data_IF_413607934225
#
_entry.id   IF_413607934225
#
_cell.length_a   1.000
_cell.length_b   1.000
_cell.length_c   1.000
_cell.angle_alpha   90.00
_cell.angle_beta   90.00
_cell.angle_gamma   90.00
#
_symmetry.space_group_name_H-M   'P 1'
#
loop_
_entity.id
_entity.type
_entity.pdbx_description
1 polymer ?
#
# COMPACT_ATOMS: atom_id res chain seq x y z
N UNK A 1 -5.98 -21.26 -29.45
CA UNK A 1 -7.11 -21.04 -28.47
C UNK A 1 -7.03 -19.93 -28.11
N UNK A 2 -8.07 -18.62 -28.95
CA UNK A 2 -7.82 -17.42 -28.66
C UNK A 2 -8.74 -17.41 -27.49
N UNK A 3 -7.70 -16.56 -26.80
CA UNK A 3 -8.58 -15.57 -25.53
C UNK A 3 -9.85 -14.64 -25.71
N UNK A 4 -10.67 -15.05 -26.18
CA UNK A 4 -11.73 -13.95 -25.91
C UNK A 4 -11.84 -13.00 -24.66
N UNK A 5 -11.13 -11.65 -24.74
CA UNK A 5 -11.13 -10.83 -24.02
C UNK A 5 -12.96 -10.43 -23.42
N UNK A 6 -13.55 -10.36 -22.40
CA UNK A 6 -14.92 -10.10 -22.48
C UNK A 6 -14.78 -8.60 -23.02
N UNK A 7 -16.16 -8.17 -23.32
CA UNK A 7 -16.55 -7.09 -24.15
C UNK A 7 -16.80 -5.92 -22.72
N UNK A 8 -16.41 -5.09 -23.03
CA UNK A 8 -16.10 -3.81 -22.26
C UNK A 8 -17.48 -3.08 -22.60
N UNK A 9 -18.77 -3.24 -22.09
CA UNK A 9 -19.91 -1.91 -22.36
C UNK A 9 -19.63 -0.48 -22.33
N UNK A 10 -20.53 0.06 -23.06
CA UNK A 10 -19.83 1.75 -23.44
C UNK A 10 -20.28 2.48 -22.02
N UNK A 11 -18.97 3.20 -21.91
CA UNK A 11 -19.63 4.19 -20.41
C UNK A 11 -20.50 5.30 -20.32
N UNK A 12 -21.46 4.97 -18.88
CA UNK A 12 -22.54 5.60 -19.19
C UNK A 12 -21.81 7.14 -18.01
N UNK A 13 -22.04 7.81 -18.43
CA UNK A 13 -21.54 9.34 -17.47
C UNK A 13 -22.95 9.19 -16.22
N UNK A 14 -21.92 9.05 -14.26
CA UNK A 14 -23.07 8.96 -13.82
C UNK A 14 -21.99 9.84 -13.05
N UNK A 15 -22.57 11.80 -12.82
CA UNK A 15 -22.22 12.10 -11.49
C UNK A 15 -22.88 11.52 -10.40
N UNK A 16 -21.75 11.26 -9.57
CA UNK A 16 -22.81 10.86 -8.24
C UNK A 16 -21.45 10.43 -7.19
N UNK A 17 -21.54 9.54 -5.86
CA UNK A 17 -21.02 9.09 -5.03
C UNK A 17 -21.05 7.81 -4.56
N UNK A 18 -19.84 7.33 -3.78
CA UNK A 18 -19.99 6.00 -3.47
C UNK A 18 -18.84 6.46 -1.83
N UNK A 19 -19.01 5.18 -1.06
CA UNK A 19 -18.61 4.59 0.04
C UNK A 19 -18.23 3.02 0.44
N UNK A 20 -17.11 3.09 0.38
CA UNK A 20 -17.03 2.02 0.87
C UNK A 20 -17.88 1.51 2.19
N UNK A 21 -18.17 -0.08 1.67
CA UNK A 21 -19.31 -0.43 2.63
C UNK A 21 -18.21 -1.55 3.69
N UNK A 22 -17.12 -1.72 3.26
CA UNK A 22 -16.39 -3.16 4.41
C UNK A 22 -14.59 -2.29 3.44
N UNK A 23 -13.90 -3.58 3.46
CA UNK A 23 -12.69 -3.09 2.74
C UNK A 23 -12.55 -3.16 1.38
N UNK A 24 -11.91 -1.84 0.74
CA UNK A 24 -12.50 -2.29 -0.72
C UNK A 24 -11.70 -2.23 -1.59
N UNK A 25 -11.24 -3.19 -2.76
CA UNK A 25 -10.01 -3.00 -3.36
C UNK A 25 -10.21 -1.84 -3.62
N UNK A 26 -9.22 -1.18 -4.87
CA UNK A 26 -8.99 0.22 -5.53
C UNK A 26 -8.33 -0.58 -6.81
N UNK A 27 -8.40 -0.29 -7.67
CA UNK A 27 -7.73 -0.84 -9.25
C UNK A 27 -7.06 0.42 -9.95
N UNK A 28 -6.31 -0.03 -10.84
CA UNK A 28 -5.89 1.13 -11.73
C UNK A 28 -6.56 0.61 -13.41
N UNK A 29 -6.89 -0.21 -12.96
CA UNK A 29 -7.63 -0.85 -14.70
C UNK A 29 -8.99 -1.40 -14.77
N UNK A 30 -9.96 -1.15 -15.36
CA UNK A 30 -11.53 -1.82 -15.02
C UNK A 30 -11.10 -3.26 -15.77
N UNK A 31 -10.62 -3.55 -16.38
CA UNK A 31 -9.81 -4.93 -16.63
C UNK A 31 -9.96 -5.98 -15.48
N UNK A 32 -9.86 -5.38 -14.18
CA UNK A 32 -9.63 -6.29 -13.17
C UNK A 32 -10.47 -7.53 -12.39
N UNK A 33 -11.60 -7.19 -13.08
CA UNK A 33 -12.73 -8.26 -12.84
C UNK A 33 -11.91 -9.88 -13.55
N UNK A 34 -11.29 -9.44 -14.92
CA UNK A 34 -10.61 -10.74 -15.15
C UNK A 34 -9.61 -11.29 -14.73
N UNK A 35 -9.04 -10.31 -14.57
CA UNK A 35 -7.65 -10.68 -13.90
C UNK A 35 -8.66 -11.29 -12.34
N UNK A 36 -9.13 -11.17 -11.90
CA UNK A 36 -9.39 -12.00 -10.71
C UNK A 36 -9.99 -13.58 -11.06
N UNK A 37 -10.72 -13.42 -11.89
CA UNK A 37 -11.41 -14.72 -12.46
C UNK A 37 -12.49 -14.31 -13.20
N UNK A 38 -13.14 -13.42 -13.07
CA UNK A 38 -14.70 -13.51 -13.40
C UNK A 38 -15.30 -13.91 -15.02
N UNK A 39 -13.78 -14.32 -15.88
CA UNK A 39 -13.80 -14.76 -16.99
C UNK A 39 -13.37 -16.47 -16.69
N UNK A 40 -13.29 -17.02 -15.36
CA UNK A 40 -13.16 -18.41 -15.41
C UNK A 40 -11.58 -18.70 -15.48
N UNK A 41 -10.56 -17.98 -15.89
CA UNK A 41 -9.09 -18.06 -16.15
C UNK A 41 -8.47 -16.84 -15.64
N UNK A 42 -8.00 -17.46 -13.90
CA UNK A 42 -7.40 -16.54 -13.28
C UNK A 42 -5.71 -16.56 -14.52
N UNK A 43 -4.86 -15.39 -14.47
CA UNK A 43 -3.77 -15.54 -14.89
C UNK A 43 -2.65 -16.09 -14.53
N UNK A 44 -2.55 -17.59 -14.70
CA UNK A 44 -1.74 -18.24 -13.96
C UNK A 44 -0.31 -18.38 -13.64
N UNK A 45 0.08 -17.19 -14.19
CA UNK A 45 1.49 -16.72 -14.49
C UNK A 45 1.95 -15.75 -13.74
N UNK A 46 0.87 -14.74 -13.02
CA UNK A 46 0.72 -13.79 -12.32
C UNK A 46 1.86 -14.15 -10.91
N UNK A 47 2.97 -13.76 -10.65
CA UNK A 47 3.56 -13.52 -9.18
C UNK A 47 3.22 -13.05 -8.60
N UNK A 48 2.69 -11.55 -9.06
CA UNK A 48 2.27 -10.26 -8.10
C UNK A 48 1.44 -9.29 -9.20
N UNK A 49 0.47 -8.78 -8.52
CA UNK A 49 -1.08 -8.43 -9.27
C UNK A 49 -0.91 -7.36 -9.32
N UNK A 50 0.06 -6.47 -10.39
CA UNK A 50 0.46 -5.04 -9.90
C UNK A 50 -0.91 -4.26 -10.44
N UNK A 51 -2.01 -4.33 -10.94
CA UNK A 51 -3.51 -3.48 -10.61
C UNK A 51 -4.30 -3.66 -9.51
N UNK A 52 -3.27 -3.43 -8.27
CA UNK A 52 -4.07 -3.40 -7.16
C UNK A 52 -3.20 -2.06 -6.70
N UNK A 53 -4.14 -0.64 -6.45
CA UNK A 53 -3.57 0.49 -5.74
C UNK A 53 -3.26 0.49 -4.07
N UNK A 54 -4.16 0.33 -3.70
CA UNK A 54 -4.84 -0.16 -2.54
C UNK A 54 -6.37 -0.42 -1.55
N UNK A 55 -6.55 -1.15 -0.72
CA UNK A 55 -7.84 -1.11 -0.54
C UNK A 55 -7.60 -0.37 0.89
N UNK A 56 -9.35 0.62 0.43
CA UNK A 56 -9.81 1.34 1.04
C UNK A 56 -10.04 0.88 2.28
N UNK A 57 -10.61 1.47 3.26
CA UNK A 57 -11.17 1.56 4.55
C UNK A 57 -12.31 1.35 4.23
N UNK A 58 -13.56 1.06 5.64
CA UNK A 58 -15.13 1.66 5.62
C UNK A 58 -15.48 2.44 5.79
N UNK A 59 -16.34 3.18 5.25
CA UNK A 59 -16.19 4.43 4.90
C UNK A 59 -15.79 5.12 4.20
N UNK A 60 -14.29 4.73 3.70
CA UNK A 60 -13.81 6.01 2.62
C UNK A 60 -14.98 6.33 1.21
N UNK A 61 -14.60 7.38 1.18
CA UNK A 61 -15.62 8.24 0.00
C UNK A 61 -15.15 8.96 -0.99
N UNK A 62 -16.06 8.35 -2.15
CA UNK A 62 -15.50 8.41 -3.74
C UNK A 62 -16.52 9.32 -4.45
N UNK A 63 -15.59 10.11 -5.52
CA UNK A 63 -16.48 10.61 -6.19
C UNK A 63 -16.61 9.48 -7.27
N UNK A 64 -17.88 9.52 -7.83
CA UNK A 64 -17.76 8.34 -9.63
C UNK A 64 -17.91 9.18 -10.98
N UNK A 65 -17.03 9.26 -10.91
CA UNK A 65 -16.86 9.66 -12.48
C UNK A 65 -17.66 9.25 -13.87
N UNK A 66 -17.66 7.39 -13.15
CA UNK A 66 -18.57 6.66 -14.47
C UNK A 66 -19.18 5.51 -13.69
N UNK A 67 -19.61 4.88 -14.46
CA UNK A 67 -20.42 3.74 -14.17
C UNK A 67 -20.18 2.85 -15.56
N UNK A 68 -19.81 1.46 -15.06
CA UNK A 68 -19.95 0.51 -16.35
C UNK A 68 -19.83 -0.96 -15.99
N UNK A 69 -20.04 -2.03 -17.03
CA UNK A 69 -20.34 -3.50 -16.98
C UNK A 69 -18.77 -4.14 -17.91
N UNK A 70 -18.27 -4.58 -17.00
CA UNK A 70 -16.96 -5.77 -17.18
C UNK A 70 -17.91 -6.84 -16.98
N UNK A 71 -17.88 -7.34 -18.56
CA UNK A 71 -19.03 -8.85 -18.40
C UNK A 71 -19.73 -9.26 -17.63
N UNK A 72 -19.91 -9.70 -16.45
CA UNK A 72 -21.30 -9.81 -15.29
C UNK A 72 -21.08 -8.87 -13.97
N UNK A 73 -19.85 -7.85 -14.01
CA UNK A 73 -19.14 -7.39 -12.82
C UNK A 73 -19.52 -5.84 -13.18
N UNK A 74 -20.61 -5.32 -12.20
CA UNK A 74 -20.45 -3.69 -12.46
C UNK A 74 -19.25 -3.15 -11.31
N UNK A 75 -18.46 -2.40 -12.29
CA UNK A 75 -17.34 -1.54 -11.79
C UNK A 75 -17.87 -0.04 -11.75
N UNK A 76 -17.21 0.58 -11.19
CA UNK A 76 -17.13 2.14 -10.91
C UNK A 76 -15.54 3.11 -11.38
N UNK A 77 -15.80 3.57 -12.20
CA UNK A 77 -14.41 4.85 -11.83
C UNK A 77 -15.14 5.91 -11.46
N UNK A 78 -13.90 5.83 -10.23
CA UNK A 78 -13.68 7.00 -8.91
C UNK A 78 -12.71 7.59 -8.64
N UNK A 79 -12.66 8.52 -7.81
CA UNK A 79 -11.63 9.17 -7.48
C UNK A 79 -12.04 9.04 -6.16
N UNK A 80 -10.37 9.88 -5.43
CA UNK A 80 -10.59 9.75 -3.73
C UNK A 80 -9.58 10.71 -2.86
N UNK A 81 -10.15 11.00 -1.91
CA UNK A 81 -8.91 12.36 -1.38
C UNK A 81 -7.72 11.29 -0.15
N UNK A 82 -8.13 10.18 -0.13
CA UNK A 82 -6.85 8.98 0.29
C UNK A 82 -5.90 8.53 -0.36
N UNK A 83 -6.18 8.57 -1.85
CA UNK A 83 -5.24 8.23 -2.62
C UNK A 83 -4.98 8.68 -3.93
N UNK A 84 -3.98 9.36 -4.44
CA UNK A 84 -4.12 10.35 -5.41
C UNK A 84 -4.13 9.17 -6.85
N UNK A 85 -5.24 8.67 -7.29
CA UNK A 85 -5.40 8.11 -8.23
C UNK A 85 -6.41 9.39 -9.12
N UNK A 86 -5.74 9.77 -10.04
CA UNK A 86 -6.94 10.56 -11.32
C UNK A 86 -8.04 10.02 -11.57
N UNK A 87 -7.90 8.32 -11.47
CA UNK A 87 -8.78 7.59 -12.10
C UNK A 87 -8.68 6.39 -11.80
N UNK A 88 -9.19 5.87 -11.08
CA UNK A 88 -8.91 4.38 -10.71
C UNK A 88 -10.81 3.59 -10.55
N UNK A 89 -10.50 2.48 -10.00
CA UNK A 89 -11.45 1.18 -10.21
C UNK A 89 -11.50 0.95 -8.84
N UNK A 90 -13.37 0.43 -8.36
CA UNK A 90 -14.15 -0.29 -7.75
C UNK A 90 -14.38 -1.41 -8.31
N UNK A 91 -15.17 -2.71 -7.57
CA UNK A 91 -16.17 -3.35 -7.57
C UNK A 91 -17.54 -2.65 -6.92
N UNK A 92 -18.88 -2.22 -8.01
CA UNK A 92 -20.15 -1.67 -7.12
C UNK A 92 -20.38 -2.78 -6.09
N UNK A 93 -20.28 -3.54 -6.16
CA UNK A 93 -20.57 -4.76 -4.72
C UNK A 93 -20.03 -4.49 -3.19
N UNK A 94 -18.97 -3.68 -3.30
CA UNK A 94 -18.30 -2.98 -2.42
C UNK A 94 -18.29 -1.77 -2.14
N UNK A 95 -19.26 -1.20 -2.55
CA UNK A 95 -19.66 0.12 -1.96
C UNK A 95 -20.99 0.38 -2.52
N UNK A 96 -21.26 1.54 -1.56
CA UNK A 96 -22.45 1.94 -1.86
C UNK A 96 -22.78 3.29 -2.38
N UNK A 97 -23.90 3.55 -3.28
CA UNK A 97 -24.09 4.72 -4.30
C UNK A 97 -25.13 6.04 -3.75
N UNK A 98 -24.68 6.75 -3.82
CA UNK A 98 -25.97 8.15 -3.36
C UNK A 98 -25.27 9.15 -4.69
N UNK A 99 -26.83 10.12 -4.28
CA UNK A 99 -26.86 11.58 -5.02
C UNK A 99 -26.07 12.43 -4.42
N UNK A 100 -25.66 11.90 -3.04
CA UNK A 100 -25.59 13.08 -1.96
C UNK A 100 -24.10 12.84 -1.86
N UNK A 101 -22.77 13.59 -1.62
CA UNK A 101 -21.55 13.60 -0.76
C UNK A 101 -21.42 12.69 -0.32
N UNK A 102 -20.96 11.60 0.01
CA UNK A 102 -20.61 11.21 1.71
C UNK A 102 -19.69 11.89 2.72
N UNK A 103 -19.67 11.81 4.22
CA UNK A 103 -18.92 12.73 4.81
C UNK A 103 -17.41 11.98 4.54
N UNK A 104 -16.62 12.46 4.56
CA UNK A 104 -14.97 12.15 4.62
C UNK A 104 -14.89 10.93 5.92
N UNK A 105 -14.18 10.08 6.05
CA UNK A 105 -13.86 9.25 7.44
C UNK A 105 -13.55 10.30 8.27
N UNK A 106 -12.99 9.92 9.79
CA UNK A 106 -12.39 10.62 10.41
C UNK A 106 -10.96 9.49 10.85
N UNK A 107 -10.15 10.02 10.39
CA UNK A 107 -8.93 9.26 11.23
C UNK A 107 -8.44 9.42 12.42
N UNK A 108 -8.45 8.86 13.35
CA UNK A 108 -7.53 8.70 14.55
C UNK A 108 -6.44 8.16 14.35
N UNK A 109 -5.11 9.02 14.41
CA UNK A 109 -3.48 8.61 14.44
C UNK A 109 -3.43 7.89 15.46
N UNK A 110 -3.05 6.22 15.32
CA UNK A 110 -2.82 5.53 16.86
C UNK A 110 -1.69 6.03 17.28
N UNK A 111 -1.44 5.27 18.52
CA UNK A 111 -0.06 6.02 19.69
C UNK A 111 0.52 5.36 18.84
N UNK A 112 2.43 5.85 19.62
CA UNK A 112 3.09 5.48 19.20
C UNK A 112 3.29 3.79 19.59
N UNK A 113 3.03 3.94 20.72
CA UNK A 113 2.63 2.26 21.27
C UNK A 113 2.25 1.41 20.38
N UNK A 114 0.88 1.56 19.93
CA UNK A 114 0.20 0.81 19.17
C UNK A 114 0.28 0.93 17.50
N UNK A 115 1.10 1.32 16.89
CA UNK A 115 2.00 1.90 15.42
C UNK A 115 2.92 0.62 15.98
N UNK A 116 4.11 0.72 16.96
CA UNK A 116 5.53 -0.17 17.34
C UNK A 116 4.84 -1.41 16.79
N UNK A 117 3.90 -1.70 18.10
CA UNK A 117 3.05 -3.29 18.47
C UNK A 117 2.31 -3.67 17.24
N UNK A 118 1.97 -3.09 16.46
CA UNK A 118 1.25 -3.61 15.07
C UNK A 118 2.83 -3.81 14.52
N UNK A 119 3.61 -3.46 14.28
CA UNK A 119 4.93 -3.40 13.06
C UNK A 119 5.55 -4.92 13.41
N UNK A 120 6.08 -4.90 14.85
CA UNK A 120 6.52 -5.95 15.49
C UNK A 120 5.89 -6.78 15.20
N UNK A 121 4.68 -7.48 15.80
CA UNK A 121 3.43 -8.34 15.62
C UNK A 121 3.67 -8.64 13.96
N UNK A 122 3.07 -7.61 12.99
CA UNK A 122 3.37 -8.00 11.72
C UNK A 122 4.71 -8.83 11.09
N UNK A 123 5.65 -8.21 11.53
CA UNK A 123 7.01 -9.17 11.38
C UNK A 123 7.03 -10.53 12.46
N UNK A 124 6.36 -10.95 13.52
CA UNK A 124 6.36 -12.29 14.02
C UNK A 124 6.16 -12.53 13.57
N UNK A 125 4.75 -12.58 13.34
CA UNK A 125 3.86 -13.09 12.38
C UNK A 125 4.06 -13.56 10.95
N UNK A 126 4.99 -12.90 10.47
CA UNK A 126 5.46 -13.52 9.31
C UNK A 126 4.54 -12.65 8.01
N UNK A 127 3.83 -11.48 8.22
CA UNK A 127 2.74 -11.50 7.72
C UNK A 127 2.80 -11.57 5.91
N UNK A 128 1.98 -11.89 5.07
CA UNK A 128 2.99 -12.06 3.60
C UNK A 128 2.97 -10.67 2.79
N UNK A 129 4.21 -10.60 1.75
CA UNK A 129 4.11 -9.87 1.07
C UNK A 129 2.90 -9.76 -0.25
N UNK A 130 2.17 -8.75 -0.21
CA UNK A 130 1.23 -8.84 -1.07
C UNK A 130 1.13 -7.66 -2.04
N UNK A 131 1.37 -7.09 -3.24
CA UNK A 131 1.70 -5.54 -3.98
C UNK A 131 0.29 -4.96 -3.92
N UNK A 132 0.50 -3.51 -3.40
CA UNK A 132 -1.11 -2.96 -3.34
C UNK A 132 -1.78 -3.35 -2.14
N UNK A 133 -0.92 -4.47 -1.37
CA UNK A 133 -2.24 -5.05 -0.47
C UNK A 133 -2.00 -3.90 1.02
N UNK A 134 -2.32 -3.18 1.60
CA UNK A 134 -2.65 -2.94 3.27
C UNK A 134 -3.41 -3.30 4.21
N UNK A 135 -3.94 -4.64 3.95
CA UNK A 135 -4.73 -5.32 5.17
C UNK A 135 -4.19 -6.64 5.27
N UNK A 136 -3.79 -6.99 6.22
CA UNK A 136 -3.28 -8.14 7.05
C UNK A 136 -4.31 -9.49 6.54
N UNK A 137 -5.31 -9.35 6.53
CA UNK A 137 -6.54 -10.15 6.78
C UNK A 137 -7.08 -10.20 5.45
N UNK A 138 -6.66 -9.18 4.37
CA UNK A 138 -7.37 -8.90 2.66
C UNK A 138 -8.61 -8.09 3.25
N UNK A 139 -9.42 -8.87 1.66
CA UNK A 139 -10.76 -8.86 1.80
C UNK A 139 -11.88 -10.00 1.29
N UNK A 140 -12.24 -10.74 2.73
CA UNK A 140 -12.83 -11.90 2.05
C UNK A 140 -13.25 -12.62 1.53
N UNK A 141 -14.61 -11.56 1.21
CA UNK A 141 -15.29 -11.36 0.48
C UNK A 141 -14.68 -11.75 -1.46
N UNK A 142 -14.37 -11.23 -1.55
CA UNK A 142 -13.33 -11.46 -2.91
C UNK A 142 -13.69 -13.26 -3.51
N UNK A 143 -13.28 -13.95 -2.43
CA UNK A 143 -13.61 -15.34 -2.58
C UNK A 143 -14.83 -15.95 -3.00
N UNK A 144 -15.93 -15.23 -2.73
CA UNK A 144 -17.22 -15.48 -3.44
C UNK A 144 -17.28 -14.61 -4.38
N UNK A 145 -17.02 -13.70 -4.35
CA UNK A 145 -17.42 -12.74 -5.05
C UNK A 145 -16.45 -13.00 -6.43
N UNK A 146 -15.35 -13.56 -6.49
CA UNK A 146 -14.53 -14.39 -8.06
C UNK A 146 -15.06 -15.74 -7.93
N UNK A 147 -15.24 -16.70 -7.17
CA UNK A 147 -14.90 -17.78 -6.79
C UNK A 147 -13.67 -18.47 -6.70
N UNK A 148 -12.63 -17.66 -6.10
CA UNK A 148 -11.65 -18.09 -5.79
C UNK A 148 -11.29 -19.43 -5.08
N UNK A 149 -11.13 -20.55 -5.30
CA UNK A 149 -10.42 -21.53 -5.17
C UNK A 149 -8.85 -21.06 -3.93
N UNK A 150 -9.51 -22.67 -3.03
CA UNK A 150 -7.87 -22.85 -2.25
C UNK A 150 -6.76 -22.54 -2.77
N UNK A 151 -6.74 -23.26 -4.32
CA UNK A 151 -5.83 -23.61 -5.12
C UNK A 151 -5.37 -22.38 -5.60
N UNK A 152 -6.02 -21.03 -5.72
CA UNK A 152 -5.78 -20.03 -6.43
C UNK A 152 -4.94 -19.67 -5.33
N UNK A 153 -5.99 -19.39 -4.30
CA UNK A 153 -5.09 -18.79 -2.59
C UNK A 153 -3.65 -18.78 -2.46
N UNK A 154 -3.52 -20.15 -2.68
CA UNK A 154 -2.38 -20.94 -2.13
C UNK A 154 -1.66 -20.20 -3.15
N UNK A 155 -1.45 -20.05 -4.34
CA UNK A 155 -0.67 -19.44 -5.38
C UNK A 155 -0.42 -18.17 -5.15
N UNK A 156 -1.01 -16.82 -4.63
CA UNK A 156 -1.14 -15.89 -4.65
C UNK A 156 -2.40 -15.80 -3.76
N UNK A 157 -2.36 -14.66 -3.15
CA UNK A 157 -3.45 -13.61 -1.85
C UNK A 157 -4.57 -13.16 -2.82
N UNK A 158 -5.21 -13.43 -3.43
CA UNK A 158 -6.04 -12.91 -4.70
C UNK A 158 -7.37 -12.50 -4.02
N UNK A 159 -7.51 -12.75 -2.17
CA UNK A 159 -8.17 -12.14 -1.71
C UNK A 159 -7.11 -10.53 -1.00
N UNK A 160 -6.14 -10.63 -1.63
CA UNK A 160 -5.32 -9.52 -1.03
C UNK A 160 -5.18 -9.62 0.49
N UNK A 161 -4.82 -10.47 1.08
CA UNK A 161 -4.43 -10.58 2.35
C UNK A 161 -2.85 -10.59 2.48
N UNK A 162 -2.37 -9.30 2.85
CA UNK A 162 -0.84 -8.84 3.41
C UNK A 162 -0.74 -7.92 3.14
N UNK A 163 0.31 -7.25 2.79
CA UNK A 163 1.19 -5.83 3.02
C UNK A 163 2.26 -5.97 1.92
N UNK A 164 1.91 -4.40 1.53
CA UNK A 164 3.47 -3.92 0.66
C UNK A 164 4.15 -3.18 1.49
N UNK A 165 5.22 -2.42 0.79
CA UNK A 165 6.28 -2.07 1.70
C UNK A 165 5.53 -0.38 2.01
N UNK A 166 5.16 0.03 1.73
CA UNK A 166 4.35 1.19 2.61
C UNK A 166 2.86 0.92 2.75
N UNK A 167 2.24 -0.31 2.58
CA UNK A 167 0.98 -1.03 3.03
C UNK A 167 0.90 -1.57 4.55
N UNK A 168 2.04 -1.73 5.38
CA UNK A 168 2.50 -2.20 6.21
C UNK A 168 2.17 -0.63 7.78
N UNK A 169 2.99 0.61 6.95
CA UNK A 169 3.05 1.57 7.79
C UNK A 169 1.46 2.27 7.48
N UNK A 170 0.42 2.19 6.41
CA UNK A 170 -0.60 2.71 6.47
C UNK A 170 -1.90 1.58 7.21
N UNK A 171 -1.41 0.24 7.02
CA UNK A 171 -2.32 -0.36 8.33
C UNK A 171 -2.02 -0.12 9.74
N UNK A 172 -0.96 -0.30 10.07
CA UNK A 172 -0.50 0.42 11.32
C UNK A 172 -1.22 1.50 11.81
N UNK A 173 -1.32 2.86 10.86
CA UNK A 173 -1.79 4.09 11.16
C UNK A 173 -3.22 4.00 10.56
N UNK A 174 -4.13 3.28 10.73
CA UNK A 174 -5.27 3.45 9.94
C UNK A 174 -5.47 4.17 8.67
N UNK A 175 -4.74 4.47 7.82
CA UNK A 175 -4.26 4.96 6.85
C UNK A 175 -3.85 6.68 7.03
N UNK A 176 -3.50 7.07 8.03
CA UNK A 176 -3.21 8.28 8.67
C UNK A 176 -2.26 8.94 7.41
N UNK A 177 -1.44 7.91 7.09
CA UNK A 177 -0.08 8.29 6.13
C UNK A 177 -0.44 8.34 4.81
N UNK A 178 0.58 8.45 3.74
CA UNK A 178 0.22 8.36 2.80
C UNK A 178 1.02 7.13 2.38
N UNK A 179 -0.24 6.19 1.16
CA UNK A 179 -0.22 5.11 0.90
C UNK A 179 1.29 4.58 0.09
N UNK A 180 1.61 5.52 -0.80
CA UNK A 180 3.03 5.15 -1.64
C UNK A 180 4.05 5.77 -1.20
N UNK A 181 4.94 4.96 -1.19
CA UNK A 181 6.76 5.43 -1.74
C UNK A 181 6.82 6.66 -1.80
N UNK A 182 6.42 7.31 -2.90
CA UNK A 182 6.91 8.23 -3.84
C UNK A 182 6.37 9.88 -3.05
N UNK A 183 5.06 9.71 -2.27
CA UNK A 183 4.72 10.44 -1.50
C UNK A 183 5.47 10.41 0.11
N UNK A 184 6.10 9.41 0.19
CA UNK A 184 6.84 9.14 1.86
C UNK A 184 8.19 9.81 1.27
N UNK A 185 8.51 9.82 0.43
CA UNK A 185 10.27 10.53 -0.04
C UNK A 185 10.02 12.34 0.56
N UNK A 186 8.87 12.87 0.92
CA UNK A 186 8.66 14.27 1.50
C UNK A 186 7.94 14.12 2.74
N UNK A 187 7.44 13.17 3.11
CA UNK A 187 6.38 13.25 3.82
C UNK A 187 7.04 13.21 5.34
N UNK A 188 7.09 14.33 6.29
CA UNK A 188 7.51 14.53 7.40
C UNK A 188 8.79 15.39 7.27
N UNK A 189 9.53 15.51 8.43
CA UNK A 189 11.01 16.24 8.54
C UNK A 189 11.82 15.57 8.14
N UNK A 190 12.97 15.99 7.46
CA UNK A 190 14.39 15.56 6.64
C UNK A 190 15.26 15.48 7.80
N UNK A 191 15.74 14.03 7.80
CA UNK A 191 16.86 13.47 9.08
C UNK A 191 18.23 14.18 8.57
N UNK A 192 18.89 14.70 8.91
CA UNK A 192 20.18 15.37 7.86
C UNK A 192 21.10 14.01 8.22
N UNK A 193 21.37 13.20 6.37
CA UNK A 193 22.50 12.38 6.94
C UNK A 193 23.26 12.36 5.50
N UNK A 194 23.03 13.36 4.66
CA UNK A 194 23.93 13.25 4.01
C UNK A 194 25.36 13.43 4.36
N UNK A 195 26.51 13.03 3.71
CA UNK A 195 27.97 12.66 4.19
C UNK A 195 28.10 12.13 5.70
N UNK A 196 26.94 10.88 6.02
CA UNK A 196 26.94 10.46 7.16
C UNK A 196 27.59 9.14 6.62
N UNK A 197 28.30 8.29 7.72
CA UNK A 197 28.75 7.07 7.49
C UNK A 197 27.48 6.40 8.42
N UNK A 198 27.63 5.07 8.37
CA UNK A 198 26.31 3.86 8.98
C UNK A 198 26.16 4.49 10.73
N UNK A 199 27.27 4.51 11.04
CA UNK A 199 27.06 4.40 12.81
C UNK A 199 26.74 6.14 13.04
N UNK A 200 26.88 7.11 12.11
CA UNK A 200 26.59 8.62 12.17
C UNK A 200 24.94 8.34 11.90
N UNK A 201 24.60 7.77 11.24
CA UNK A 201 23.13 7.53 10.52
C UNK A 201 22.75 6.82 11.87
N UNK A 202 22.51 5.54 12.19
CA UNK A 202 22.65 5.15 13.43
C UNK A 202 22.00 5.88 14.15
N UNK A 203 22.72 6.95 14.72
CA UNK A 203 23.18 7.45 16.19
C UNK A 203 21.84 8.50 16.09
N UNK A 204 21.63 8.88 14.67
CA UNK A 204 20.51 10.07 14.39
C UNK A 204 19.09 9.66 14.38
N UNK A 205 18.49 7.87 14.10
CA UNK A 205 17.29 7.58 13.86
C UNK A 205 16.62 7.21 15.24
N UNK A 206 15.63 7.65 15.23
CA UNK A 206 14.29 7.69 15.90
C UNK A 206 13.18 6.53 15.93
N UNK A 207 13.03 5.65 16.55
CA UNK A 207 11.55 4.92 16.31
C UNK A 207 10.62 5.56 15.55
N UNK A 208 9.91 4.78 14.54
CA UNK A 208 8.98 5.28 13.55
C UNK A 208 10.02 6.10 12.37
N UNK A 209 11.26 6.38 12.43
CA UNK A 209 11.75 6.94 11.03
C UNK A 209 11.64 6.33 10.44
N UNK A 210 11.42 7.13 9.01
CA UNK A 210 11.30 6.06 7.73
C UNK A 210 12.90 6.34 7.21
N UNK A 211 13.24 4.96 6.94
CA UNK A 211 14.47 5.31 5.40
C UNK A 211 13.73 4.46 4.85
N UNK A 212 13.65 5.82 3.51
CA UNK A 212 12.65 5.88 2.05
C UNK A 212 13.29 5.79 1.17
N UNK A 213 13.59 4.98 -0.36
CA UNK A 213 14.03 5.47 -1.63
C UNK A 213 12.39 5.06 -2.47
N UNK A 214 12.99 5.21 -3.32
CA UNK A 214 11.60 4.97 -5.02
C UNK A 214 11.32 3.44 -4.81
N UNK A 215 10.47 3.17 -4.65
CA UNK A 215 9.88 2.12 -4.83
C UNK A 215 10.26 0.43 -3.34
N UNK A 216 10.96 1.22 -2.48
CA UNK A 216 10.60 0.38 -1.22
C UNK A 216 10.72 1.25 0.12
N UNK A 217 10.80 0.88 1.38
CA UNK A 217 11.16 1.70 2.92
C UNK A 217 11.46 0.47 3.50
N UNK A 218 12.35 0.96 4.86
CA UNK A 218 11.98 0.69 6.28
C UNK A 218 11.76 1.46 7.48
N UNK A 219 11.04 0.83 8.05
CA UNK A 219 10.84 2.07 9.12
C UNK A 219 11.74 1.37 10.63
N UNK A 220 12.21 2.16 11.21
CA UNK A 220 12.83 1.99 12.19
C UNK A 220 11.91 1.87 13.63
N UNK A 221 12.43 0.42 14.60
CA UNK A 221 12.03 0.26 15.73
C UNK A 221 13.06 0.81 16.52
N UNK A 222 12.02 0.31 17.97
CA UNK A 222 12.87 0.64 18.80
C UNK A 222 14.00 -0.96 19.39
N UNK A 223 15.21 -0.68 20.14
CA UNK A 223 16.06 -1.44 20.31
C UNK A 223 17.21 -1.86 19.45
N UNK A 224 17.04 -0.58 17.76
CA UNK A 224 18.41 -1.01 17.12
C UNK A 224 17.68 -2.63 16.19
N UNK A 225 16.62 -1.84 15.55
CA UNK A 225 16.13 -2.82 14.92
C UNK A 225 14.99 -2.22 13.77
N UNK A 226 14.66 -2.51 12.35
CA UNK A 226 14.06 -2.09 11.50
C UNK A 226 13.09 -3.32 10.97
N UNK A 227 11.65 -2.77 10.82
CA UNK A 227 10.68 -4.21 9.95
C UNK A 227 10.52 -3.03 8.22
N UNK A 228 10.53 -3.95 7.87
CA UNK A 228 10.06 -3.85 6.19
C UNK A 228 8.73 -5.38 5.94
N UNK A 229 7.98 -4.72 4.82
CA UNK A 229 7.45 -5.34 4.28
C UNK A 229 8.02 -6.24 2.69
N UNK A 230 9.18 -7.19 3.09
CA UNK A 230 9.81 -7.43 1.81
C UNK A 230 9.63 -8.42 0.89
N UNK A 231 9.69 -7.61 -0.36
CA UNK A 231 9.59 -8.87 -1.53
C UNK A 231 11.16 -9.03 -2.14
N UNK A 232 12.17 -9.81 -1.54
CA UNK A 232 13.68 -9.77 -2.09
C UNK A 232 13.74 -11.51 -2.12
N UNK A 233 14.69 -11.44 -3.41
CA UNK A 233 15.57 -12.66 -3.71
C UNK A 233 16.76 -12.68 -3.37
N UNK A 234 17.18 -11.70 -2.42
CA UNK A 234 18.84 -12.14 -1.92
C UNK A 234 19.02 -12.81 -1.09
N UNK A 235 19.61 -14.16 -1.26
CA UNK A 235 20.05 -15.42 -0.31
C UNK A 235 18.87 -16.48 -0.11
N UNK A 236 17.84 -15.91 0.48
CA UNK A 236 16.40 -16.23 0.81
C UNK A 236 15.68 -15.96 0.24
N UNK A 237 14.51 -16.48 -0.84
CA UNK A 237 13.35 -15.70 -1.04
C UNK A 237 12.42 -15.63 -0.09
N UNK A 238 12.42 -13.94 0.27
CA UNK A 238 11.54 -13.30 1.36
C UNK A 238 10.27 -12.66 0.77
N UNK A 239 9.00 -13.22 1.20
CA UNK A 239 8.03 -12.44 0.60
C UNK A 239 7.21 -12.42 1.96
N UNK A 240 7.70 -11.69 2.85
CA UNK A 240 7.06 -11.02 3.85
C UNK A 240 7.09 -9.72 4.66
N UNK A 241 6.34 -9.21 5.93
CA UNK A 241 6.93 -8.94 6.57
C UNK A 241 8.21 -9.28 7.80
N UNK A 242 9.60 -8.60 7.69
CA UNK A 242 10.22 -9.32 8.34
C UNK A 242 10.89 -8.41 9.81
N UNK A 243 11.32 -8.29 10.90
CA UNK A 243 12.30 -7.49 11.58
C UNK A 243 14.03 -8.09 11.12
N UNK A 244 14.87 -6.85 11.26
CA UNK A 244 16.20 -6.90 10.79
C UNK A 244 16.76 -5.93 11.79
N UNK A 245 17.97 -6.38 12.03
CA UNK A 245 19.05 -5.05 12.91
C UNK A 245 19.31 -3.99 11.75
N UNK A 246 18.88 -2.85 12.60
CA UNK A 246 19.23 -2.06 12.33
C UNK A 246 20.66 -1.61 11.01
N UNK A 247 21.60 -1.76 12.28
CA UNK A 247 22.93 -1.72 11.24
C UNK A 247 23.59 -1.99 9.68
N UNK A 248 23.08 -3.47 10.22
CA UNK A 248 22.83 -4.62 9.17
C UNK A 248 22.28 -3.91 8.01
N UNK A 249 21.01 -3.63 8.37
CA UNK A 249 20.26 -3.32 6.95
C UNK A 249 20.90 -1.65 6.58
N UNK A 250 21.19 -1.05 7.46
CA UNK A 250 21.47 -0.11 6.74
C UNK A 250 22.50 -0.05 5.81
N UNK A 251 23.63 -1.03 6.79
CA UNK A 251 24.67 -1.19 5.82
C UNK A 251 24.53 -1.94 4.49
N UNK A 252 23.47 -2.55 4.34
CA UNK A 252 23.13 -2.96 3.21
C UNK A 252 22.25 -1.29 1.93
N UNK A 253 21.65 -0.94 2.41
CA UNK A 253 21.17 0.27 1.84
C UNK A 253 22.21 1.20 1.42
N UNK A 254 23.28 1.42 2.66
CA UNK A 254 24.47 2.25 1.66
C UNK A 254 25.06 1.71 1.03
N UNK A 255 25.83 0.36 0.84
CA UNK A 255 26.03 -0.03 -0.52
C UNK A 255 25.41 -0.08 -1.77
N UNK A 256 24.09 0.81 -1.68
CA UNK A 256 23.25 0.49 -3.16
C UNK A 256 22.99 2.24 -3.25
N UNK A 257 22.91 2.52 -2.16
CA UNK A 257 22.35 4.08 -2.21
C UNK A 257 22.58 4.89 -2.02
N UNK A 258 22.90 5.99 -2.06
CA UNK A 258 23.73 7.28 -1.46
C UNK A 258 22.43 8.27 -0.32
N UNK A 259 23.02 8.30 0.69
CA UNK A 259 22.48 8.72 1.61
C UNK A 259 22.10 10.04 1.60
N UNK A 260 20.83 11.09 1.14
CA UNK A 260 20.53 12.38 0.81
C UNK A 260 20.06 12.90 1.63
N UNK A 261 19.93 14.35 1.98
CA UNK A 261 18.66 15.01 2.66
C UNK A 261 17.59 15.60 2.30
N UNK A 262 17.07 15.97 1.03
CA UNK A 262 16.29 15.66 0.27
C UNK A 262 16.34 14.93 -1.27
N UNK A 263 15.40 14.15 -1.23
CA UNK A 263 15.37 13.05 -2.25
C UNK A 263 15.20 13.60 -3.69
N UNK A 264 14.92 15.24 -3.93
CA UNK A 264 14.48 15.47 -5.08
C UNK A 264 15.55 16.94 -5.78
N UNK A 265 16.54 17.06 -4.54
CA UNK A 265 18.14 17.52 -4.88
C UNK A 265 18.36 17.32 -6.47
N UNK A 266 18.85 18.27 -7.10
CA UNK A 266 18.96 18.06 -8.68
C UNK A 266 20.15 17.21 -8.61
N UNK A 267 21.18 17.75 -7.61
CA UNK A 267 22.58 17.96 -7.09
C UNK A 267 22.92 16.10 -7.34
N UNK A 268 21.91 15.11 -6.81
CA UNK A 268 22.08 14.27 -6.94
C UNK A 268 21.40 12.85 -8.41
N UNK A 269 20.70 13.92 -9.14
CA UNK A 269 19.49 13.17 -10.08
C UNK A 269 20.87 11.74 -11.22
N UNK A 270 19.94 11.37 -11.31
CA UNK A 270 20.58 10.14 -11.91
C UNK A 270 20.86 9.01 -10.99
N UNK A 271 21.78 8.91 -9.75
CA UNK A 271 21.98 8.34 -8.52
C UNK A 271 20.35 7.63 -7.66
N UNK A 272 21.39 6.61 -7.79
CA UNK A 272 20.17 6.16 -6.37
C UNK A 272 20.64 6.12 -5.14
N UNK A 273 19.33 6.86 -4.65
CA UNK A 273 19.51 7.50 -3.21
C UNK A 273 18.41 6.79 -2.18
N UNK A 274 19.02 7.35 -1.00
CA UNK A 274 17.55 7.14 0.22
C UNK A 274 17.44 8.57 0.99
N UNK A 275 16.41 8.87 1.73
CA UNK A 275 16.14 9.76 2.82
C UNK A 275 15.57 8.99 3.73
N UNK A 276 16.20 9.54 4.95
CA UNK A 276 15.09 9.52 6.30
C UNK A 276 14.26 10.96 6.86
N UNK A 277 13.07 10.20 7.02
CA UNK A 277 11.88 10.66 7.34
C UNK A 277 11.44 10.67 8.91
N UNK A 278 11.43 12.15 9.47
CA UNK A 278 10.77 11.91 10.57
C UNK A 278 9.00 12.46 10.92
N UNK A 279 8.43 11.42 10.34
CA UNK A 279 6.78 11.45 10.33
C UNK A 279 5.85 11.64 11.86
N UNK A 280 6.30 10.63 12.52
CA UNK A 280 5.59 11.04 13.68
C UNK A 280 6.54 11.83 15.04
N UNK A 281 5.43 12.41 14.98
CA UNK A 281 5.93 13.74 16.37
C UNK A 281 4.53 13.40 17.51
N UNK A 282 5.24 13.21 18.77
CA UNK A 282 4.24 12.54 19.84
C UNK A 282 3.09 14.23 20.21
N UNK A 283 3.66 15.48 19.55
CA UNK A 283 2.63 16.46 20.02
C UNK A 283 1.86 16.72 19.42
N UNK A 284 1.48 15.94 18.41
CA UNK A 284 0.24 15.98 17.07
C UNK A 284 -0.22 14.58 17.42
N UNK A 285 -0.29 13.75 18.08
CA UNK A 285 -1.31 12.26 18.24
C UNK A 285 -2.45 13.24 19.35
N UNK A 286 -3.66 13.91 18.66
CA UNK A 286 -4.67 14.10 19.51
C UNK A 286 -5.80 15.19 18.49
N UNK A 287 -4.79 15.88 17.65
CA UNK A 287 -5.92 16.38 16.79
C UNK A 287 -5.39 16.65 15.20
N UNK A 288 -5.96 15.89 14.21
CA UNK A 288 -6.40 16.57 12.94
C UNK A 288 -7.67 16.28 12.57
N UNK A 289 -7.97 17.78 11.90
CA UNK A 289 -8.93 18.08 11.62
C UNK A 289 -9.51 17.48 9.87
#
# INVERSE_FOLDING_TARGET
MEVSHAAVSAPVPSVGFAQATGATPVFSSPTFPDALGAAGNLNRRVKLYHGLLFTAWPGTAFTVLERRSAGKVAIARVTTAEYPCASCWVDARHVRFSAKPFPERTVKMPSRHDILQFLEGAAARGVPYCWGCNFTVGVPSLRRDYGLTARQLARYPWDFAGLDCSGILFEATGGATPRDTNRLLVHGDPVRIHGRTVAQIQALLQPLDLIVWQGHMLIVLENGFVVESANRYHRQFVRRAIKSPLVQRLGEVVSQRKPVNQYYDRRFSGRKRFVVRRWYHPATAGVHP
#
